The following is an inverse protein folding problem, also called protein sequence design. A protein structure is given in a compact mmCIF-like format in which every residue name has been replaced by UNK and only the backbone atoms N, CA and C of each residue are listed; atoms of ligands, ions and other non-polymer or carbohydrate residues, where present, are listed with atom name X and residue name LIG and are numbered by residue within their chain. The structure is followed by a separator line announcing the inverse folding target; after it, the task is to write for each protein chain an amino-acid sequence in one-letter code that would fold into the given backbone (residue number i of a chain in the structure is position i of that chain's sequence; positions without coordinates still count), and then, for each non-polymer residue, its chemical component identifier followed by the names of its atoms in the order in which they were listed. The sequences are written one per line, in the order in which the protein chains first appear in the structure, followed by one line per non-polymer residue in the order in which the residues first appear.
data_IF_735912866740
#
_entry.id   IF_735912866740
#
_cell.length_a   1.000
_cell.length_b   1.000
_cell.length_c   1.000
_cell.angle_alpha   90.00
_cell.angle_beta   90.00
_cell.angle_gamma   90.00
#
_symmetry.space_group_name_H-M   'P 1'
#
loop_
_entity.id
_entity.type
_entity.pdbx_description
1 polymer ?
#
# COMPACT_ATOMS: atom_id res chain seq x y z
N UNK A 1 5.22 20.85 -4.41
CA UNK A 1 5.76 19.50 -5.48
C UNK A 1 6.60 18.78 -5.14
N UNK A 2 6.19 17.73 -4.75
CA UNK A 2 7.46 16.97 -4.06
C UNK A 2 8.31 16.02 -5.40
N UNK A 3 9.24 16.54 -5.67
CA UNK A 3 10.18 16.17 -6.24
C UNK A 3 10.71 14.83 -5.90
N UNK A 4 11.38 14.00 -7.23
CA UNK A 4 11.44 12.53 -6.82
C UNK A 4 12.77 12.96 -5.75
N UNK A 5 13.13 14.14 -5.47
CA UNK A 5 14.65 13.98 -4.43
C UNK A 5 14.34 14.40 -3.11
N UNK A 6 13.22 14.34 -2.69
CA UNK A 6 12.87 14.26 -1.26
C UNK A 6 12.87 13.89 0.02
N UNK A 7 13.86 12.59 -0.48
CA UNK A 7 13.81 11.03 0.43
C UNK A 7 14.98 11.52 0.38
N UNK A 8 16.24 11.67 1.24
CA UNK A 8 17.26 11.23 2.01
C UNK A 8 17.71 9.73 1.58
N UNK A 9 18.78 9.20 0.79
CA UNK A 9 18.80 7.72 0.26
C UNK A 9 18.99 7.05 1.02
N UNK A 10 19.00 6.86 2.79
CA UNK A 10 18.80 5.66 3.35
C UNK A 10 16.78 5.39 2.91
N UNK A 11 16.30 6.67 3.21
CA UNK A 11 14.83 6.23 2.96
C UNK A 11 14.64 6.00 1.92
N UNK A 12 14.92 6.73 0.83
CA UNK A 12 15.19 6.18 -0.76
C UNK A 12 15.17 4.72 -0.82
N UNK A 13 16.31 4.07 -0.47
CA UNK A 13 16.66 2.50 -0.10
C UNK A 13 15.39 1.67 0.26
N UNK A 14 15.20 2.28 1.86
CA UNK A 14 13.95 1.67 2.14
C UNK A 14 12.23 1.60 1.09
N UNK A 15 12.37 2.38 0.57
CA UNK A 15 11.29 2.94 -0.25
C UNK A 15 10.88 1.73 -1.60
N UNK A 16 12.62 1.89 -2.49
CA UNK A 16 12.73 0.87 -3.46
C UNK A 16 12.17 -0.54 -2.78
N UNK A 17 13.18 -0.39 -1.70
CA UNK A 17 12.70 -2.48 -1.20
C UNK A 17 11.63 -2.15 -0.74
N UNK A 18 10.58 -1.61 -0.49
CA UNK A 18 9.17 -1.82 -0.56
C UNK A 18 8.59 -1.84 -1.53
N UNK A 19 8.89 -1.13 -2.72
CA UNK A 19 8.68 -1.19 -4.30
C UNK A 19 8.61 -2.79 -4.10
N UNK A 20 9.91 -3.14 -4.57
CA UNK A 20 9.87 -4.43 -4.98
C UNK A 20 9.19 -5.28 -4.17
N UNK A 21 9.27 -5.43 -2.98
CA UNK A 21 8.68 -6.29 -1.77
C UNK A 21 6.76 -6.31 -2.41
N UNK A 22 6.17 -5.12 -2.80
CA UNK A 22 5.20 -4.98 -3.10
C UNK A 22 4.84 -5.49 -4.51
N UNK A 23 5.70 -5.11 -5.32
CA UNK A 23 5.17 -5.99 -6.80
C UNK A 23 5.65 -7.85 -6.77
N UNK A 24 6.62 -8.53 -5.56
CA UNK A 24 6.61 -9.47 -6.11
C UNK A 24 5.31 -10.14 -5.19
N UNK A 25 4.67 -9.60 -3.76
CA UNK A 25 3.60 -10.44 -3.41
C UNK A 25 2.40 -10.16 -4.17
N UNK A 26 2.06 -9.10 -4.58
CA UNK A 26 1.14 -8.42 -5.80
C UNK A 26 0.80 -9.39 -6.63
N UNK A 27 2.14 -10.07 -7.43
CA UNK A 27 2.22 -10.66 -8.88
C UNK A 27 1.51 -12.01 -8.13
N UNK A 28 1.59 -12.82 -7.03
CA UNK A 28 0.75 -13.89 -6.74
C UNK A 28 -0.59 -13.33 -6.45
N UNK A 29 -1.48 -14.19 -7.35
CA UNK A 29 -2.98 -14.19 -7.18
C UNK A 29 -3.59 -13.87 -5.86
N UNK A 30 -3.19 -15.55 -5.55
CA UNK A 30 -4.19 -15.12 -4.16
C UNK A 30 -3.63 -13.89 -3.17
N UNK A 31 -2.60 -13.54 -3.18
CA UNK A 31 -2.13 -11.93 -2.37
C UNK A 31 -3.39 -11.17 -3.20
N UNK A 32 -3.30 -10.94 -4.40
CA UNK A 32 -3.97 -9.57 -5.21
C UNK A 32 -5.32 -10.23 -4.74
N UNK A 33 -6.23 -10.89 -5.17
CA UNK A 33 -7.80 -11.29 -4.71
C UNK A 33 -7.67 -10.94 -3.41
N UNK A 34 -7.03 -11.20 -2.26
CA UNK A 34 -7.46 -10.98 -1.26
C UNK A 34 -7.09 -9.50 -0.40
N UNK A 35 -5.99 -9.16 -1.07
CA UNK A 35 -5.87 -7.36 -0.90
C UNK A 35 -7.11 -6.61 -1.92
N UNK A 36 -7.94 -6.78 -2.70
CA UNK A 36 -8.94 -6.55 -3.75
C UNK A 36 -10.10 -6.52 -3.32
N UNK A 37 -10.40 -7.81 -2.36
CA UNK A 37 -10.99 -8.09 -1.45
C UNK A 37 -11.16 -7.14 -0.50
N UNK A 38 -10.52 -7.14 0.15
CA UNK A 38 -10.31 -6.52 1.17
C UNK A 38 -10.49 -4.58 0.92
N UNK A 39 -9.91 -4.70 -0.28
CA UNK A 39 -10.44 -2.63 -0.91
C UNK A 39 -11.36 -2.48 -0.93
N UNK A 40 -12.25 -3.30 -1.88
CA UNK A 40 -13.53 -3.47 -2.71
C UNK A 40 -14.97 -3.27 -1.20
N UNK A 41 -14.73 -4.56 -0.24
CA UNK A 41 -16.07 -5.10 0.94
C UNK A 41 -15.41 -4.16 1.85
N UNK A 42 -14.33 -4.00 2.16
CA UNK A 42 -13.95 -3.38 3.73
C UNK A 42 -12.90 -1.87 3.63
N UNK A 43 -12.95 -1.49 2.65
CA UNK A 43 -12.36 0.09 2.34
C UNK A 43 -10.97 -0.11 2.79
N UNK A 44 -10.55 -0.88 2.86
CA UNK A 44 -8.80 -1.09 3.21
C UNK A 44 -8.08 -0.73 2.22
N UNK A 45 -7.11 -0.16 2.46
CA UNK A 45 -6.14 0.55 1.60
C UNK A 45 -5.11 -0.38 1.19
N UNK A 46 -4.60 -0.92 0.35
CA UNK A 46 -3.40 -1.92 -0.01
C UNK A 46 -2.46 -1.43 0.10
N UNK A 47 -1.80 -0.25 -0.41
CA UNK A 47 -0.60 0.00 -0.36
C UNK A 47 -0.06 -0.29 1.78
N UNK A 48 -1.46 0.24 2.60
CA UNK A 48 -0.58 0.33 4.23
C UNK A 48 -0.88 -1.26 4.37
N UNK A 49 -1.75 -2.34 3.89
CA UNK A 49 -1.57 -3.66 4.07
C UNK A 49 -0.40 -4.39 3.78
N UNK A 50 0.10 -3.49 2.37
CA UNK A 50 1.58 -4.16 2.30
C UNK A 50 2.64 -3.64 3.06
N UNK A 51 2.55 -2.18 3.54
CA UNK A 51 3.25 -1.73 4.29
C UNK A 51 3.16 -2.00 5.59
N UNK A 52 2.38 -2.46 6.33
CA UNK A 52 2.40 -3.28 7.53
C UNK A 52 2.89 -4.40 7.46
N UNK A 53 3.30 -5.80 6.42
CA UNK A 53 3.37 -6.93 6.23
C UNK A 53 4.96 -6.63 6.02
N UNK A 54 4.98 -5.47 4.90
CA UNK A 54 6.55 -5.28 4.90
C UNK A 54 7.49 -5.13 6.02
N UNK A 55 6.32 -4.12 7.48
CA UNK A 55 6.98 -3.77 8.45
C UNK A 55 7.02 -5.27 9.68
N UNK A 56 6.39 -6.09 9.41
CA UNK A 56 6.29 -7.12 9.79
C UNK A 56 7.41 -7.94 9.80
N UNK A 57 8.23 -8.32 8.64
CA UNK A 57 9.12 -8.87 7.69
C UNK A 57 10.35 -8.30 8.85
N UNK A 58 10.55 -6.70 8.82
CA UNK A 58 11.69 -6.22 9.70
C UNK A 58 11.48 -6.05 11.21
N UNK A 59 10.55 -6.59 11.27
CA UNK A 59 10.51 -6.30 12.98
C UNK A 59 10.61 -5.42 13.81
N UNK A 60 9.83 -4.44 12.58
CA UNK A 60 9.61 -2.71 13.00
C UNK A 60 8.29 -2.54 13.94
N UNK A 61 8.44 -1.83 14.81
CA UNK A 61 6.95 -1.06 15.60
C UNK A 61 6.36 -0.38 14.87
N UNK A 62 5.27 -0.25 14.56
CA UNK A 62 4.43 1.01 13.59
C UNK A 62 3.63 2.05 15.00
N UNK A 63 3.01 2.98 14.28
CA UNK A 63 2.26 3.94 14.68
C UNK A 63 0.77 3.84 13.62
N UNK A 64 0.32 2.83 13.89
CA UNK A 64 -1.11 2.50 12.77
C UNK A 64 -1.82 3.94 12.71
N UNK A 65 -1.75 4.88 13.85
CA UNK A 65 -3.09 6.11 13.92
C UNK A 65 -2.32 7.16 13.01
N UNK A 66 -1.33 7.40 13.18
CA UNK A 66 -0.43 8.64 12.75
C UNK A 66 0.06 7.59 10.86
N UNK A 67 0.06 6.49 10.99
CA UNK A 67 -0.29 6.36 9.42
C UNK A 67 -1.06 6.63 8.59
N UNK A 68 -2.52 5.96 8.99
CA UNK A 68 -3.93 6.44 8.85
C UNK A 68 -3.82 8.34 8.38
N UNK A 69 -3.61 8.80 9.35
CA UNK A 69 -3.56 10.15 9.15
C UNK A 69 -2.99 10.91 8.03
N UNK A 70 -1.66 10.31 7.63
CA UNK A 70 -0.78 10.56 7.10
C UNK A 70 -1.06 10.36 5.35
N UNK A 71 -1.94 8.87 5.12
CA UNK A 71 -1.92 8.75 3.74
C UNK A 71 -3.62 9.36 3.33
N UNK A 72 -3.82 9.82 4.48
CA UNK A 72 -5.83 10.21 4.40
C UNK A 72 -5.87 10.90 2.58
N UNK A 73 -5.22 11.87 2.75
CA UNK A 73 -5.10 12.82 1.21
C UNK A 73 -4.90 11.89 0.35
N UNK A 74 -3.47 11.31 0.20
CA UNK A 74 -3.72 10.25 -0.61
C UNK A 74 -4.22 9.76 -1.26
N UNK A 75 -5.07 8.50 -0.33
CA UNK A 75 -5.99 7.79 -0.23
C UNK A 75 -6.96 7.96 -1.02
N UNK A 76 -7.58 9.83 -0.92
CA UNK A 76 -8.51 10.59 -1.27
C UNK A 76 -8.69 10.83 -2.68
N UNK A 77 -7.32 10.98 -2.90
CA UNK A 77 -6.67 11.17 -4.29
C UNK A 77 -6.91 10.28 -4.86
N UNK A 78 -6.16 9.09 -4.66
CA UNK A 78 -6.29 7.73 -5.23
C UNK A 78 -7.53 7.15 -6.05
N UNK A 79 -8.64 6.61 -4.61
CA UNK A 79 -10.24 6.77 -4.63
C UNK A 79 -10.61 7.13 -5.92
N UNK A 80 -10.62 8.77 -5.71
CA UNK A 80 -11.44 9.52 -7.29
C UNK A 80 -10.66 9.23 -8.43
N UNK A 81 -8.97 8.99 -8.42
CA UNK A 81 -8.95 8.86 -9.91
C UNK A 81 -8.92 7.61 -10.15
N UNK A 82 -9.43 6.66 -9.25
CA UNK A 82 -9.58 4.59 -9.74
C UNK A 82 -11.20 5.07 -10.43
N UNK A 83 -11.70 6.30 -9.79
CA UNK A 83 -13.46 6.15 -10.11
C UNK A 83 -13.56 7.04 -11.23
N UNK A 84 -12.76 7.71 -11.63
CA UNK A 84 -12.25 8.78 -12.57
C UNK A 84 -12.03 8.00 -14.06
N UNK A 85 -10.90 7.52 -13.48
CA UNK A 85 -10.61 6.07 -14.53
C UNK A 85 -11.31 5.14 -15.06
N UNK A 86 -12.18 4.34 -14.58
CA UNK A 86 -13.03 3.34 -14.82
C UNK A 86 -14.12 3.81 -15.21
N UNK A 87 -14.72 5.20 -15.20
CA UNK A 87 -15.93 6.04 -15.85
C UNK A 87 -15.75 6.45 -17.11
N UNK A 88 -14.13 6.68 -17.58
CA UNK A 88 -13.54 7.11 -18.74
C UNK A 88 -13.07 6.21 -19.83
N UNK A 89 -12.69 4.74 -19.61
CA UNK A 89 -12.13 3.79 -20.14
C UNK A 89 -13.43 3.07 -20.85
N UNK A 90 -14.64 2.88 -21.06
CA UNK A 90 -15.22 3.10 -22.32
C UNK A 90 -15.05 4.18 -23.36
N UNK A 91 -14.77 5.47 -23.14
CA UNK A 91 -14.05 6.41 -23.79
C UNK A 91 -12.98 6.56 -24.45
N UNK A 92 -12.28 5.76 -24.22
CA UNK A 92 -10.33 5.67 -24.17
C UNK A 92 -9.66 4.78 -25.15
N UNK A 93 -9.35 5.41 -25.97
CA UNK A 93 -8.09 4.20 -26.56
C UNK A 93 -7.09 3.32 -25.56
N UNK A 94 -6.96 2.03 -26.05
CA UNK A 94 -6.24 1.67 -25.19
C UNK A 94 -4.90 2.44 -24.86
N UNK A 95 -4.38 3.13 -25.88
CA UNK A 95 -3.18 4.26 -25.54
C UNK A 95 -3.36 4.54 -24.12
N UNK A 96 -4.64 5.59 -24.30
CA UNK A 96 -4.75 6.46 -23.80
C UNK A 96 -5.14 6.11 -22.01
N UNK A 97 -5.75 4.49 -22.55
CA UNK A 97 -6.07 4.10 -21.07
C UNK A 97 -5.00 3.50 -20.26
N UNK A 98 -4.05 3.14 -20.81
CA UNK A 98 -2.78 3.14 -20.21
C UNK A 98 -1.72 3.81 -19.75
N UNK A 99 -1.59 5.32 -20.28
CA UNK A 99 -1.34 6.12 -19.71
C UNK A 99 -2.08 6.72 -18.41
N UNK A 100 -3.19 6.73 -18.18
CA UNK A 100 -4.18 6.30 -16.76
C UNK A 100 -3.59 5.56 -16.41
N UNK A 101 -3.40 4.37 -16.05
CA UNK A 101 -2.73 3.11 -15.14
C UNK A 101 -1.50 4.09 -14.80
N UNK A 102 -0.34 3.73 -16.09
CA UNK A 102 0.94 4.50 -15.02
C UNK A 102 0.58 5.71 -14.45
N UNK A 103 -0.27 6.54 -14.91
CA UNK A 103 0.00 7.42 -13.80
C UNK A 103 -0.51 7.09 -12.21
N UNK A 104 -1.89 6.05 -12.37
CA UNK A 104 -2.32 5.97 -11.26
C UNK A 104 -1.00 5.27 -10.27
N UNK A 105 -0.18 4.43 -11.01
CA UNK A 105 1.09 3.66 -10.38
C UNK A 105 1.93 4.57 -9.68
N UNK A 106 2.03 5.66 -10.43
CA UNK A 106 3.19 6.55 -9.78
C UNK A 106 2.41 7.47 -8.38
N UNK A 107 1.29 7.61 -8.78
CA UNK A 107 0.21 8.26 -7.52
C UNK A 107 0.48 7.05 -6.34
N UNK A 108 0.63 5.78 -6.63
CA UNK A 108 0.74 4.46 -5.80
C UNK A 108 1.94 4.57 -4.92
N UNK A 109 2.59 4.65 -5.56
CA UNK A 109 4.44 4.83 -5.37
C UNK A 109 4.99 5.81 -4.70
N UNK A 110 4.16 7.51 -4.86
CA UNK A 110 4.24 8.13 -3.80
C UNK A 110 3.46 7.63 -2.52
N UNK A 111 2.71 7.41 -2.47
CA UNK A 111 1.95 7.03 -1.32
C UNK A 111 2.82 6.17 -0.60
N UNK A 112 3.39 5.21 -1.13
CA UNK A 112 4.24 4.24 -0.48
C UNK A 112 5.61 4.98 0.19
N UNK A 113 6.09 5.82 -0.94
CA UNK A 113 6.86 6.70 0.02
C UNK A 113 6.41 7.92 1.38
N UNK A 114 5.10 8.07 1.09
CA UNK A 114 4.50 8.75 2.53
C UNK A 114 4.73 7.89 3.79
N UNK A 115 4.54 6.54 3.42
CA UNK A 115 4.41 5.85 4.58
C UNK A 115 6.03 5.65 5.31
N UNK A 116 6.49 5.35 4.28
CA UNK A 116 8.07 4.92 4.61
C UNK A 116 8.77 6.24 5.45
N UNK A 117 8.08 7.36 4.83
CA UNK A 117 8.50 8.84 5.74
C UNK A 117 7.98 8.63 7.11
N UNK A 118 6.77 8.54 7.03
CA UNK A 118 5.91 8.65 8.17
C UNK A 118 6.57 7.80 9.38
N UNK A 119 6.88 6.43 8.93
CA UNK A 119 7.49 5.34 9.81
C UNK A 119 8.62 5.78 10.43
N UNK A 120 9.51 6.85 9.98
CA UNK A 120 10.36 7.19 9.96
C UNK A 120 11.05 8.12 10.89
N UNK A 121 10.09 9.17 10.72
CA UNK A 121 8.96 10.22 11.32
C UNK A 121 8.67 9.82 12.60
N UNK A 122 7.83 8.90 12.98
CA UNK A 122 6.80 8.43 13.78
C UNK A 122 7.29 6.95 14.31
N UNK A 123 8.36 6.04 15.17
CA UNK A 123 8.45 5.29 14.82
C UNK A 123 7.67 4.52 16.05
N UNK A 124 6.69 3.66 15.99
CA UNK A 124 5.38 3.37 17.41
C UNK A 124 5.94 2.93 17.43
N UNK A 125 5.40 1.88 18.86
CA UNK A 125 5.25 0.90 19.98
C UNK A 125 4.19 -0.25 20.12
N UNK A 126 3.71 -0.53 18.71
CA UNK A 126 2.80 -1.03 18.12
C UNK A 126 3.30 -2.03 17.37
N UNK A 127 3.12 -3.99 17.31
CA UNK A 127 4.01 -4.94 16.42
C UNK A 127 3.13 -4.47 15.50
N UNK A 128 3.87 -4.49 14.27
CA UNK A 128 3.04 -4.56 12.55
C UNK A 128 2.43 -5.48 12.81
N UNK A 129 1.84 -6.56 13.44
CA UNK A 129 0.99 -7.70 13.17
C UNK A 129 -0.05 -7.20 13.66
N UNK A 130 -0.06 -6.91 15.10
CA UNK A 130 -1.19 -6.23 15.91
C UNK A 130 -1.95 -5.01 15.31
N UNK A 131 -0.73 -4.02 14.43
CA UNK A 131 -1.51 -2.53 13.84
C UNK A 131 -2.31 -3.57 12.49
N UNK A 132 -1.74 -4.72 12.26
CA UNK A 132 -2.72 -5.38 10.68
C UNK A 132 -4.00 -5.86 11.40
N UNK A 133 -3.96 -6.51 12.55
CA UNK A 133 -4.85 -7.19 12.81
C UNK A 133 -5.70 -6.24 13.09
N UNK A 134 -5.78 -5.23 14.08
CA UNK A 134 -6.61 -4.00 14.09
C UNK A 134 -6.81 -3.58 12.81
N UNK A 135 -6.23 -2.99 11.97
CA UNK A 135 -6.42 -2.07 10.51
C UNK A 135 -7.91 -2.68 9.83
N UNK A 136 -7.18 -4.16 9.42
CA UNK A 136 -8.11 -5.10 9.13
C UNK A 136 -9.62 -5.22 9.74
N UNK A 137 -9.47 -5.22 10.99
CA UNK A 137 -10.66 -5.42 11.83
C UNK A 137 -11.71 -6.60 12.12
N UNK A 138 -11.12 -7.46 11.67
CA UNK A 138 -11.78 -9.05 11.33
C UNK A 138 -10.63 -10.06 11.40
N UNK A 139 -10.30 -10.40 12.61
CA UNK A 139 -9.16 -11.26 12.82
C UNK A 139 -8.86 -12.34 12.30
N UNK A 140 -9.70 -12.98 11.83
CA UNK A 140 -10.12 -14.59 10.82
C UNK A 140 -8.88 -14.09 8.99
N UNK A 141 -9.65 -12.89 8.83
CA UNK A 141 -9.07 -12.40 7.60
C UNK A 141 -7.64 -11.65 7.62
N UNK A 142 -7.68 -11.26 8.33
CA UNK A 142 -5.91 -11.21 8.66
C UNK A 142 -5.05 -12.01 9.25
N UNK A 143 -5.29 -12.95 9.99
CA UNK A 143 -4.90 -14.64 10.06
C UNK A 143 -4.80 -15.12 8.58
N UNK A 144 -5.93 -15.00 7.96
CA UNK A 144 -5.67 -15.47 6.13
C UNK A 144 -4.64 -14.79 5.52
N UNK A 145 -4.96 -13.51 5.22
CA UNK A 145 -4.15 -12.26 4.48
C UNK A 145 -2.30 -12.77 5.03
N UNK A 146 -2.02 -12.90 6.12
CA UNK A 146 -0.83 -13.30 6.51
C UNK A 146 -0.24 -14.89 5.87
N UNK A 147 -1.45 -15.83 6.67
CA UNK A 147 -1.17 -17.21 5.66
C UNK A 147 -0.47 -16.93 4.07
N UNK A 148 -1.61 -16.61 3.81
CA UNK A 148 -1.20 -16.07 1.66
C UNK A 148 -0.03 -15.37 1.57
N UNK A 149 0.18 -14.36 2.57
CA UNK A 149 1.72 -13.47 2.46
C UNK A 149 2.88 -14.29 2.22
N UNK A 150 2.68 -14.94 3.52
CA UNK A 150 3.89 -16.38 3.97
C UNK A 150 4.01 -17.19 3.28
N UNK A 151 2.81 -17.78 2.25
CA UNK A 151 3.16 -18.71 1.22
C UNK A 151 3.51 -18.23 0.02
N UNK A 152 2.90 -16.61 -0.77
CA UNK A 152 3.73 -16.08 -1.48
C UNK A 152 5.49 -15.90 -1.30
N UNK A 153 5.64 -15.30 -0.08
CA UNK A 153 7.05 -15.46 -0.12
C UNK A 153 8.24 -16.58 0.14
N UNK A 154 7.56 -17.83 -0.11
CA UNK A 154 8.27 -18.97 0.17
C UNK A 154 8.87 -19.36 -1.55
#
# INVERSE_FOLDING_TARGET
VISKSCLVPELQSIADNFWHYSEKVYSRPEVKQHCLWLQNQHQRNVNLLLWLSFCQQQHWTVNLELLLIQIRSSEQKLSDFRKHRQAMKPHLSERQYQLLLKHELKLERRQQQLLVLSQQRHPGGQTAELALNTYIEQPEEAAQYLSTLKAALQ
#
